data_IF_801487583946
#
_entry.id   IF_801487583946
#
_cell.length_a   1.000
_cell.length_b   1.000
_cell.length_c   1.000
_cell.angle_alpha   90.00
_cell.angle_beta   90.00
_cell.angle_gamma   90.00
#
_symmetry.space_group_name_H-M   'P 1'
#
loop_
_entity.id
_entity.type
_entity.pdbx_description
1 polymer ?
#
# COMPACT_ATOMS: atom_id res chain seq x y z
N UNK A 1 -19.50 -9.65 9.90
CA UNK A 1 -19.48 -9.37 8.01
C UNK A 1 -18.66 -8.03 8.30
N UNK A 2 -16.93 -7.83 8.78
CA UNK A 2 -16.39 -7.39 8.49
C UNK A 2 -15.69 -7.10 7.70
N UNK A 3 -16.15 -5.81 6.66
CA UNK A 3 -14.89 -5.95 5.28
C UNK A 3 -14.77 -4.51 4.80
N UNK A 4 -13.55 -4.54 4.77
CA UNK A 4 -12.86 -3.90 4.13
C UNK A 4 -11.88 -3.56 4.36
N UNK A 5 -10.21 -4.03 4.14
CA UNK A 5 -8.86 -3.07 4.51
C UNK A 5 -7.82 -2.71 3.53
N UNK A 6 -7.83 -1.25 4.27
CA UNK A 6 -6.33 -0.49 3.62
C UNK A 6 -5.53 -0.93 3.51
N UNK A 7 -4.28 -0.89 2.81
CA UNK A 7 -2.99 -1.94 2.51
C UNK A 7 -2.40 -0.43 1.88
N UNK A 8 -1.57 0.46 2.74
CA UNK A 8 -0.52 1.16 2.47
C UNK A 8 0.89 0.61 2.30
N UNK A 9 1.54 0.57 1.25
CA UNK A 9 2.54 0.29 0.41
C UNK A 9 3.82 0.71 -0.04
N UNK A 10 5.10 0.38 -0.20
CA UNK A 10 6.21 1.08 -0.56
C UNK A 10 6.31 0.42 -2.06
N UNK A 11 6.10 1.27 -2.95
CA UNK A 11 6.37 0.75 -4.58
C UNK A 11 7.53 1.10 -5.14
N UNK A 12 8.00 -0.02 -5.04
CA UNK A 12 9.82 0.05 -5.81
C UNK A 12 9.36 -0.91 -7.26
N UNK A 13 10.37 -0.43 -8.71
CA UNK A 13 10.20 -0.93 -9.56
C UNK A 13 10.88 -2.71 -9.48
N UNK A 14 11.34 -3.38 -8.56
CA UNK A 14 11.63 -4.58 -8.29
C UNK A 14 10.72 -5.28 -7.39
N UNK A 15 10.36 -4.70 -6.46
CA UNK A 15 9.51 -5.20 -5.20
C UNK A 15 7.96 -4.85 -5.68
N UNK A 16 7.23 -4.04 -6.70
CA UNK A 16 5.94 -3.81 -6.66
C UNK A 16 5.01 -5.63 -7.04
N UNK A 17 5.97 -6.42 -7.93
CA UNK A 17 4.96 -7.58 -8.32
C UNK A 17 5.33 -8.54 -7.09
N UNK A 18 6.18 -8.38 -6.73
CA UNK A 18 6.29 -9.24 -5.35
C UNK A 18 5.42 -8.92 -3.96
N UNK A 19 5.28 -7.75 -3.56
CA UNK A 19 4.31 -7.48 -2.12
C UNK A 19 2.79 -7.48 -3.07
N UNK A 20 2.66 -7.30 -4.33
CA UNK A 20 1.18 -7.53 -4.82
C UNK A 20 0.61 -9.04 -5.02
N UNK A 21 1.72 -9.99 -5.22
CA UNK A 21 1.71 -11.03 -5.36
C UNK A 21 1.31 -11.50 -3.88
N UNK A 22 2.06 -11.04 -2.24
CA UNK A 22 1.93 -11.52 -1.54
C UNK A 22 0.28 -11.05 -0.78
N UNK A 23 0.01 -9.90 -1.09
CA UNK A 23 -1.14 -9.09 -0.86
C UNK A 23 -2.28 -9.89 -1.62
N UNK A 24 -2.13 -10.30 -2.49
CA UNK A 24 -3.30 -10.61 -3.50
C UNK A 24 -3.57 -12.50 -2.90
N UNK A 25 -2.71 -13.08 -2.61
CA UNK A 25 -2.25 -14.54 -2.35
C UNK A 25 -3.14 -14.16 -0.81
N UNK A 26 -2.79 -13.58 0.25
CA UNK A 26 -3.33 -13.38 1.20
C UNK A 26 -4.90 -12.91 1.38
N UNK A 27 -5.33 -11.95 0.88
CA UNK A 27 -6.89 -11.11 1.06
C UNK A 27 -7.33 -12.40 -0.40
N UNK A 28 -7.05 -13.19 -0.84
CA UNK A 28 -7.60 -14.13 -2.13
C UNK A 28 -7.97 -15.27 -1.18
N UNK A 29 -7.33 -15.82 -0.54
CA UNK A 29 -7.83 -16.91 0.69
C UNK A 29 -8.71 -16.64 1.64
N UNK A 30 -9.09 -15.13 1.60
CA UNK A 30 -10.18 -14.45 2.61
C UNK A 30 -11.21 -14.50 2.37
N UNK A 31 -10.87 -14.30 0.41
CA UNK A 31 -11.94 -13.90 -0.28
C UNK A 31 -12.27 -12.49 -0.22
N UNK A 32 -11.10 -11.33 0.51
CA UNK A 32 -11.17 -10.25 0.84
C UNK A 32 -10.79 -8.94 -0.36
N UNK A 33 -11.35 -8.22 -0.50
CA UNK A 33 -11.17 -7.29 -2.05
C UNK A 33 -10.43 -6.06 -1.75
N UNK A 34 -9.36 -5.71 -0.62
CA UNK A 34 -8.63 -4.91 -0.06
C UNK A 34 -8.51 -3.61 -0.91
N UNK A 35 -8.10 -2.23 -0.54
CA UNK A 35 -7.69 -1.10 -1.40
C UNK A 35 -6.26 -1.48 -1.11
N UNK A 36 -5.78 -0.73 -2.00
CA UNK A 36 -4.00 -0.97 -2.21
C UNK A 36 -3.77 0.52 -2.35
N UNK A 37 -2.83 1.02 -1.65
CA UNK A 37 -2.33 2.70 -2.12
C UNK A 37 -1.22 2.43 -1.90
N UNK A 38 -0.28 4.04 -2.38
CA UNK A 38 1.14 4.25 -1.70
C UNK A 38 1.36 5.66 -2.12
N UNK A 39 1.57 6.09 -1.11
CA UNK A 39 1.94 8.10 -0.87
C UNK A 39 3.74 7.88 -1.88
N UNK A 40 4.32 6.76 -2.04
CA UNK A 40 5.45 6.97 -2.67
C UNK A 40 5.94 8.29 -3.62
N UNK A 41 4.96 8.15 -4.30
CA UNK A 41 4.98 8.67 -6.02
C UNK A 41 4.34 10.41 -5.27
N UNK A 42 3.76 10.84 -4.06
CA UNK A 42 3.59 11.74 -4.29
C UNK A 42 4.85 12.87 -3.00
N UNK A 43 5.44 11.96 -2.14
CA UNK A 43 6.50 12.27 -1.12
C UNK A 43 8.10 11.92 -1.41
N UNK A 44 8.59 11.01 -2.30
CA UNK A 44 9.41 10.79 -2.76
C UNK A 44 10.30 9.69 -1.73
N UNK A 45 11.30 9.47 -1.57
CA UNK A 45 12.25 8.13 -0.91
C UNK A 45 12.72 8.82 0.56
N UNK A 46 11.48 9.17 1.20
CA UNK A 46 12.16 9.31 2.61
C UNK A 46 13.00 8.36 3.75
N UNK A 47 13.82 7.54 2.86
CA UNK A 47 14.94 6.72 3.89
C UNK A 47 14.18 6.53 5.09
N UNK A 48 14.71 6.16 6.25
CA UNK A 48 14.33 6.75 7.70
C UNK A 48 13.58 7.10 8.32
N UNK A 49 12.69 7.94 7.58
CA UNK A 49 11.04 8.70 7.79
C UNK A 49 10.11 7.96 7.13
N UNK A 50 10.29 6.97 5.85
CA UNK A 50 9.23 6.71 5.45
C UNK A 50 8.18 5.95 6.33
N UNK A 51 8.42 5.07 7.24
CA UNK A 51 7.61 4.42 7.91
C UNK A 51 6.74 5.25 8.94
N UNK A 52 7.45 6.23 9.83
CA UNK A 52 6.80 7.50 10.03
C UNK A 52 5.20 8.10 9.59
N UNK A 53 5.78 8.37 8.74
CA UNK A 53 5.78 9.61 7.53
C UNK A 53 3.86 8.65 7.16
N UNK A 54 4.58 7.26 6.67
CA UNK A 54 3.37 6.09 6.26
C UNK A 54 2.38 5.84 7.28
N UNK A 55 3.00 5.58 8.22
CA UNK A 55 2.32 5.25 9.63
C UNK A 55 0.89 6.33 10.02
N UNK A 56 1.71 7.39 9.93
CA UNK A 56 0.63 8.81 10.47
C UNK A 56 -0.10 9.28 9.12
N UNK A 57 0.22 8.97 7.75
CA UNK A 57 -0.91 8.83 6.72
C UNK A 57 -2.22 7.24 6.82
N UNK A 58 -1.74 6.28 7.52
CA UNK A 58 -2.52 5.30 7.41
C UNK A 58 -3.02 5.52 8.64
N UNK A 59 -3.07 6.50 9.74
CA UNK A 59 -4.01 6.71 10.72
C UNK A 59 -4.90 7.89 10.08
N UNK A 60 -4.62 8.76 9.40
CA UNK A 60 -5.30 9.88 8.65
C UNK A 60 -6.36 9.20 7.53
N UNK A 61 -6.04 8.07 6.98
CA UNK A 61 -6.71 7.42 5.94
C UNK A 61 -7.91 7.14 6.94
N UNK A 62 -7.44 6.31 7.78
CA UNK A 62 -8.80 5.65 9.19
C UNK A 62 -9.41 6.56 9.71
N UNK A 63 -9.25 7.99 10.00
CA UNK A 63 -9.98 9.05 10.19
C UNK A 63 -10.72 10.24 9.55
N UNK A 64 -10.25 9.99 8.36
CA UNK A 64 -10.71 10.73 7.26
C UNK A 64 -11.77 10.05 6.26
N UNK A 65 -12.41 8.29 6.57
CA UNK A 65 -12.26 7.40 5.78
C UNK A 65 -12.09 7.43 4.54
N UNK A 66 -11.09 7.62 3.71
CA UNK A 66 -10.30 7.57 2.69
C UNK A 66 -8.89 7.27 2.61
N UNK A 67 -8.75 6.16 1.28
CA UNK A 67 -7.56 5.49 1.19
C UNK A 67 -7.23 7.09 -0.08
N UNK A 68 -5.40 7.39 0.28
CA UNK A 68 -5.31 7.90 -0.42
C UNK A 68 -4.51 7.29 -1.65
N UNK A 69 -4.43 8.19 -2.87
CA UNK A 69 -4.10 7.56 -4.20
C UNK A 69 -2.82 7.24 -4.20
N UNK A 70 -2.42 6.46 -5.00
CA UNK A 70 -1.09 5.87 -5.59
C UNK A 70 -0.92 7.33 -6.97
N UNK A 71 0.08 7.96 -6.47
CA UNK A 71 0.09 8.93 -7.59
C UNK A 71 1.27 8.30 -8.54
N UNK A 72 1.28 8.94 -9.91
CA UNK A 72 2.17 8.19 -11.01
C UNK A 72 1.65 6.91 -11.69
N UNK A 73 0.85 6.58 -11.29
CA UNK A 73 0.55 5.01 -11.08
C UNK A 73 -0.52 4.96 -12.75
N UNK A 74 -0.42 4.81 -13.92
CA UNK A 74 -0.95 5.01 -15.22
C UNK A 74 -1.35 3.39 -15.40
N UNK A 75 0.04 2.32 -15.52
CA UNK A 75 -0.31 1.23 -15.74
C UNK A 75 0.40 0.31 -14.96
N UNK A 76 -0.67 -0.45 -13.66
CA UNK A 76 -0.37 -1.02 -12.89
C UNK A 76 0.21 -2.42 -13.44
N UNK A 77 1.50 -2.74 -13.60
CA UNK A 77 2.17 -4.07 -14.15
C UNK A 77 2.91 -4.75 -13.03
N UNK A 78 1.86 -5.36 -12.37
CA UNK A 78 2.31 -6.35 -11.28
C UNK A 78 1.80 -7.44 -11.23
N UNK A 79 1.35 -8.55 -12.60
CA UNK A 79 0.81 -9.39 -13.07
C UNK A 79 -0.50 -10.23 -11.76
N UNK A 80 -0.85 -9.10 -11.12
CA UNK A 80 -2.37 -9.64 -10.12
C UNK A 80 -2.96 -8.80 -10.24
N UNK A 81 -4.67 -8.88 -10.62
CA UNK A 81 -5.77 -7.75 -10.26
C UNK A 81 -6.09 -7.70 -8.51
N UNK A 82 -5.05 -6.24 -8.26
CA UNK A 82 -5.59 -5.44 -6.94
C UNK A 82 -6.31 -3.95 -7.22
N UNK A 83 -6.73 -3.14 -6.87
CA UNK A 83 -7.64 -1.96 -6.83
C UNK A 83 -5.96 -1.13 -6.27
N UNK A 84 -5.44 -0.44 -6.82
CA UNK A 84 -4.58 0.19 -6.21
C UNK A 84 -4.51 1.51 -6.28
N UNK A 85 -6.42 2.28 -5.93
CA UNK A 85 -6.33 3.43 -5.69
C UNK A 85 -5.50 4.36 -6.81
N UNK A 86 -5.62 4.58 -8.46
CA UNK A 86 -4.64 5.13 -9.26
C UNK A 86 -5.21 6.40 -9.06
N UNK A 87 -4.17 7.69 -8.97
CA UNK A 87 -4.37 8.65 -9.47
C UNK A 87 -5.48 9.82 -8.62
N UNK A 88 -6.22 9.21 -8.32
CA UNK A 88 -7.30 9.74 -7.23
C UNK A 88 -7.81 8.97 -6.25
N UNK A 89 -7.81 9.68 -4.63
CA UNK A 89 -8.35 9.30 -3.99
C UNK A 89 -9.60 8.46 -3.85
N UNK A 90 -9.62 7.42 -3.08
CA UNK A 90 -11.09 7.02 -3.10
C UNK A 90 -11.47 6.73 -1.42
N UNK A 91 -12.75 7.28 -1.58
CA UNK A 91 -13.81 7.06 -0.02
C UNK A 91 -13.75 5.62 -0.02
N UNK A 92 -13.59 5.26 1.19
CA UNK A 92 -13.78 3.71 1.31
C UNK A 92 -15.13 3.73 2.30
N UNK A 93 -15.87 2.54 2.80
CA UNK A 93 -17.23 2.12 3.93
C UNK A 93 -16.90 2.91 4.86
N UNK A 94 -17.62 3.72 5.79
CA UNK A 94 -17.26 4.03 6.93
C UNK A 94 -17.19 2.87 7.83
N UNK A 95 -17.63 1.18 7.47
CA UNK A 95 -17.63 0.25 7.76
C UNK A 95 -16.29 -0.49 7.89
N UNK A 96 -14.72 0.24 7.51
CA UNK A 96 -13.52 0.09 7.14
C UNK A 96 -12.81 -0.27 8.53
N UNK A 97 -12.56 -1.17 9.15
CA UNK A 97 -12.29 -1.03 10.50
C UNK A 97 -10.96 -1.24 10.52
N UNK A 98 -9.76 -1.60 9.84
CA UNK A 98 -8.84 -1.99 9.49
C UNK A 98 -7.98 -1.00 8.40
N UNK A 99 -6.82 -0.95 9.00
CA UNK A 99 -5.53 -0.80 8.01
C UNK A 99 -4.41 -1.32 8.39
N UNK A 100 -3.85 -1.21 7.65
CA UNK A 100 -2.35 -2.27 7.45
C UNK A 100 -1.30 -1.57 6.81
N UNK A 101 -0.39 -0.83 7.23
CA UNK A 101 1.08 -0.20 6.32
C UNK A 101 2.07 -1.15 6.71
N UNK A 102 2.63 -1.35 5.49
CA UNK A 102 3.82 -2.20 5.22
C UNK A 102 4.81 -1.24 4.12
N UNK A 103 6.19 -0.88 5.21
CA UNK A 103 7.35 -0.11 5.25
C UNK A 103 8.55 -1.01 4.97
N UNK A 104 9.19 -1.13 3.26
CA UNK A 104 10.25 -1.62 3.55
C UNK A 104 11.67 -0.86 3.06
N UNK A 105 12.27 -0.33 4.55
CA UNK A 105 13.28 0.25 4.41
C UNK A 105 14.36 0.17 3.77
N UNK A 106 15.31 0.63 3.22
CA UNK A 106 16.76 0.30 2.53
C UNK A 106 17.79 -0.34 4.13
N UNK A 107 17.46 -0.45 4.81
CA UNK A 107 18.44 -1.54 5.87
C UNK A 107 18.55 -3.10 6.21
N UNK A 108 16.96 -3.68 5.43
CA UNK A 108 17.17 -4.67 4.82
C UNK A 108 17.88 -5.07 3.59
N UNK A 109 18.48 -4.42 2.95
CA UNK A 109 18.50 -5.07 1.35
C UNK A 109 20.17 -4.81 0.91
N UNK A 110 20.86 -4.79 2.10
CA UNK A 110 22.23 -5.21 2.01
C UNK A 110 23.03 -6.04 2.93
N UNK A 111 22.15 -7.81 2.57
CA UNK A 111 23.06 -8.90 2.95
C UNK A 111 23.16 -9.66 1.66
N UNK A 112 24.05 -9.20 0.57
CA UNK A 112 24.88 -9.83 -0.02
C UNK A 112 25.86 -8.70 -1.15
N UNK A 113 27.10 -8.24 -0.22
CA UNK A 113 27.82 -8.31 -0.85
C UNK A 113 29.34 -7.76 -0.26
N UNK A 114 29.77 -8.84 0.90
CA UNK A 114 31.00 -9.13 1.26
C UNK A 114 31.69 -10.34 0.77
#
# INVERSE_FOLDING_TARGET
MMEQILTNVEFTAFGDGGQSQAIWRIFKECNLKPLVSSTKGALGHMLGAAGCVEAAITVLSCHSEGAPPTLNLHQPDTGVELNYVPLVSRKWNANVRTALTNSFGFSEQMEHHA
#
